data_IF_337154710330
#
_entry.id   IF_337154710330
#
_cell.length_a   1.000
_cell.length_b   1.000
_cell.length_c   1.000
_cell.angle_alpha   90.00
_cell.angle_beta   90.00
_cell.angle_gamma   90.00
#
_symmetry.space_group_name_H-M   'P 1'
#
loop_
_entity.id
_entity.type
_entity.pdbx_description
1 polymer ?
#
# COMPACT_ATOMS: atom_id res chain seq x y z
N UNK A 1 -20.06 -18.90 9.52
CA UNK A 1 -19.88 -17.30 9.67
C UNK A 1 -20.26 -16.31 8.83
N UNK A 2 -21.25 -15.40 9.02
CA UNK A 2 -21.66 -14.35 8.28
C UNK A 2 -20.44 -12.68 8.12
N UNK A 3 -20.33 -13.19 7.37
CA UNK A 3 -18.98 -12.07 7.11
C UNK A 3 -18.97 -10.96 6.09
N UNK A 4 -18.88 -9.98 6.67
CA UNK A 4 -18.87 -8.30 5.70
C UNK A 4 -17.29 -7.84 5.22
N UNK A 5 -16.79 -7.56 4.35
CA UNK A 5 -15.46 -7.49 3.85
C UNK A 5 -16.17 -5.81 3.57
N UNK A 6 -14.81 -5.07 4.28
CA UNK A 6 -15.47 -3.07 4.46
C UNK A 6 -14.18 -2.79 3.53
N UNK A 7 -14.80 -2.64 2.46
CA UNK A 7 -13.35 -1.94 1.81
C UNK A 7 -13.96 -0.94 0.89
N UNK A 8 -12.68 0.52 0.59
CA UNK A 8 -13.01 2.03 0.48
C UNK A 8 -13.25 1.68 -1.44
N UNK A 9 -12.58 1.01 -1.90
CA UNK A 9 -12.89 0.76 -3.45
C UNK A 9 -12.97 -0.58 -3.64
N UNK A 10 -13.93 -1.38 -5.15
CA UNK A 10 -13.77 -2.20 -5.27
C UNK A 10 -14.07 -2.57 -6.77
N UNK A 11 -14.34 -3.79 -7.16
CA UNK A 11 -14.69 -4.01 -8.92
C UNK A 11 -16.06 -3.97 -9.18
N UNK A 12 -16.20 -3.74 -10.32
CA UNK A 12 -15.39 -3.50 -11.37
C UNK A 12 -14.60 -2.28 -11.67
N UNK A 13 -14.68 -1.31 -11.14
CA UNK A 13 -15.08 0.65 -10.89
C UNK A 13 -13.63 0.74 -10.66
N UNK A 14 -12.61 0.09 -9.58
CA UNK A 14 -11.57 0.51 -9.44
C UNK A 14 -10.85 -1.07 -9.41
N UNK A 15 -9.70 -0.86 -9.69
CA UNK A 15 -8.96 -2.22 -9.57
C UNK A 15 -7.58 -2.24 -9.17
N UNK A 16 -6.94 -2.89 -7.97
CA UNK A 16 -5.74 -2.56 -7.45
C UNK A 16 -5.49 -3.50 -6.41
N UNK A 17 -3.85 -3.67 -5.75
CA UNK A 17 -3.93 -5.05 -5.04
C UNK A 17 -4.42 -5.04 -3.68
N UNK A 18 -4.99 -4.39 -3.21
CA UNK A 18 -6.31 -4.20 -1.58
C UNK A 18 -7.32 -4.92 -2.19
N UNK A 19 -7.90 -4.60 -3.26
CA UNK A 19 -9.39 -4.67 -4.07
C UNK A 19 -8.92 -6.44 -4.59
N UNK A 20 -7.69 -6.87 -4.98
CA UNK A 20 -7.50 -8.12 -5.91
C UNK A 20 -7.25 -9.04 -4.72
N UNK A 21 -6.95 -8.39 -3.27
CA UNK A 21 -6.92 -8.90 -1.97
C UNK A 21 -7.98 -9.16 -1.16
N UNK A 22 -8.70 -8.62 -1.19
CA UNK A 22 -10.11 -8.61 -0.43
C UNK A 22 -10.96 -9.99 -1.64
N UNK A 23 -10.75 -10.06 -2.38
CA UNK A 23 -11.54 -11.02 -3.21
C UNK A 23 -10.58 -12.10 -3.22
N UNK A 24 -9.30 -11.78 -3.26
CA UNK A 24 -8.61 -13.42 -3.28
C UNK A 24 -9.28 -14.22 -2.07
N UNK A 25 -9.14 -13.46 -0.87
CA UNK A 25 -9.55 -13.68 1.13
C UNK A 25 -11.17 -13.86 0.20
N UNK A 26 -12.28 -13.20 -0.31
CA UNK A 26 -13.47 -13.51 -0.53
C UNK A 26 -13.76 -14.98 -0.28
N UNK A 27 -13.31 -15.13 -2.22
CA UNK A 27 -13.29 -16.46 -2.37
C UNK A 27 -12.96 -17.76 -1.94
N UNK A 28 -11.96 -17.69 -1.12
CA UNK A 28 -11.56 -18.65 -0.16
C UNK A 28 -12.55 -18.56 1.57
N UNK A 29 -12.48 -17.61 1.38
CA UNK A 29 -14.24 -17.83 2.37
C UNK A 29 -14.76 -18.24 2.29
N UNK A 30 -15.49 -18.05 1.02
CA UNK A 30 -16.92 -18.82 0.78
C UNK A 30 -16.53 -20.47 0.05
N UNK A 31 -15.59 -20.83 -0.65
CA UNK A 31 -14.69 -22.01 -0.52
C UNK A 31 -15.30 -22.32 0.49
N UNK A 32 -14.67 -22.18 1.74
CA UNK A 32 -15.07 -23.16 3.07
C UNK A 32 -16.09 -23.15 3.96
N UNK A 33 -17.26 -22.59 3.03
CA UNK A 33 -18.71 -22.21 3.55
C UNK A 33 -19.24 -21.29 3.95
N UNK A 34 -18.28 -20.26 4.12
CA UNK A 34 -18.81 -19.14 4.88
C UNK A 34 -19.84 -18.04 4.11
N UNK A 35 -20.88 -17.42 4.27
CA UNK A 35 -21.64 -16.51 3.59
C UNK A 35 -20.70 -14.86 3.80
N UNK A 36 -20.38 -14.30 2.48
CA UNK A 36 -19.59 -13.42 2.69
C UNK A 36 -20.06 -11.88 1.62
N UNK A 37 -20.08 -11.04 2.06
CA UNK A 37 -20.32 -9.91 1.34
C UNK A 37 -19.36 -8.60 1.33
N UNK A 38 -19.39 -7.66 0.50
CA UNK A 38 -18.62 -6.41 0.38
C UNK A 38 -18.98 -5.63 0.67
N UNK A 39 -19.19 -4.34 1.10
CA UNK A 39 -19.70 -2.73 1.02
C UNK A 39 -18.20 -1.92 0.82
N UNK A 40 -19.01 -0.91 -0.26
CA UNK A 40 -17.49 -0.21 -0.42
C UNK A 40 -18.69 1.44 -0.43
N UNK A 41 -18.00 2.70 0.21
CA UNK A 41 -18.41 3.52 -0.09
C UNK A 41 -18.29 4.22 -1.32
N UNK A 42 -19.37 5.05 -2.02
CA UNK A 42 -19.04 5.73 -3.59
C UNK A 42 -19.33 6.86 -3.78
N UNK A 43 -18.67 7.99 -3.74
CA UNK A 43 -19.08 9.62 -4.18
C UNK A 43 -19.79 9.86 -5.56
N UNK A 44 -19.65 8.83 -6.60
CA UNK A 44 -19.96 8.15 -7.57
C UNK A 44 -21.51 8.70 -7.81
N UNK A 45 -22.41 7.84 -7.01
CA UNK A 45 -23.60 7.46 -7.14
C UNK A 45 -24.18 8.06 -6.21
N UNK A 46 -26.16 8.14 -6.51
CA UNK A 46 -26.98 8.81 -5.74
C UNK A 46 -27.70 7.77 -5.35
N UNK A 47 -27.57 5.97 -5.48
CA UNK A 47 -28.84 5.90 -4.93
C UNK A 47 -27.43 4.27 -4.62
N UNK A 48 -27.89 3.78 -3.46
CA UNK A 48 -27.54 1.98 -3.27
C UNK A 48 -27.52 0.88 -4.66
N UNK A 49 -26.28 0.80 -4.97
CA UNK A 49 -26.31 -0.27 -6.01
C UNK A 49 -25.81 -1.57 -5.04
N UNK A 50 -26.63 -2.82 -5.90
CA UNK A 50 -26.68 -4.43 -4.93
C UNK A 50 -26.10 -4.77 -6.50
N UNK A 51 -24.93 -5.56 -6.70
CA UNK A 51 -24.70 -6.25 -7.12
C UNK A 51 -23.75 -7.66 -7.21
N UNK A 52 -23.46 -8.60 -7.96
CA UNK A 52 -22.68 -9.77 -8.00
C UNK A 52 -21.31 -9.67 -8.29
N UNK A 53 -19.89 -10.21 -8.07
CA UNK A 53 -18.76 -10.23 -8.69
C UNK A 53 -17.97 -11.21 -8.29
N UNK A 54 -17.38 -12.07 -8.97
CA UNK A 54 -17.13 -13.38 -8.41
C UNK A 54 -17.65 -14.07 -7.60
N UNK A 55 -19.36 -13.84 -7.57
CA UNK A 55 -20.33 -14.97 -7.43
C UNK A 55 -20.13 -14.07 -5.66
N UNK A 56 -19.72 -13.27 -5.24
CA UNK A 56 -20.02 -12.55 -4.02
C UNK A 56 -20.98 -11.39 -4.26
N UNK A 57 -22.16 -11.18 -3.31
CA UNK A 57 -22.54 -9.76 -3.35
C UNK A 57 -22.09 -8.90 -2.63
N UNK A 58 -21.68 -7.56 -3.21
CA UNK A 58 -21.29 -6.03 -3.26
C UNK A 58 -22.32 -5.09 -3.27
N UNK A 59 -22.10 -4.53 -2.47
CA UNK A 59 -23.55 -3.22 -1.61
C UNK A 59 -22.35 -1.97 -1.91
N UNK A 60 -22.78 -1.02 -3.03
CA UNK A 60 -22.23 0.26 -3.09
C UNK A 60 -23.35 1.21 -2.72
N UNK A 61 -22.60 2.31 -0.93
CA UNK A 61 -23.29 3.04 -0.93
C UNK A 61 -22.87 3.88 -1.19
N UNK A 62 -24.00 5.40 -1.40
CA UNK A 62 -23.50 6.90 -1.80
C UNK A 62 -22.97 7.83 -0.53
N UNK A 63 -22.04 8.24 -0.62
CA UNK A 63 -21.49 9.06 0.48
C UNK A 63 -21.43 10.76 -0.16
N UNK A 64 -21.69 11.74 0.42
CA UNK A 64 -20.93 13.12 0.21
C UNK A 64 -20.14 13.60 -0.73
N UNK A 65 -20.32 14.21 -1.71
CA UNK A 65 -19.68 15.05 -2.32
C UNK A 65 -19.47 16.10 -3.11
N UNK A 66 -19.09 17.10 -2.96
CA UNK A 66 -17.58 17.03 -1.89
C UNK A 66 -17.96 16.91 -0.79
N UNK A 67 -16.78 16.64 -0.11
CA UNK A 67 -17.27 16.22 1.29
C UNK A 67 -16.53 17.71 2.03
N UNK A 68 -17.45 18.58 3.37
CA UNK A 68 -17.05 19.09 4.01
C UNK A 68 -15.65 19.14 4.30
N UNK A 69 -14.96 19.98 5.56
CA UNK A 69 -13.67 20.32 5.86
C UNK A 69 -13.83 19.20 7.31
N UNK A 70 -14.89 19.25 7.91
CA UNK A 70 -15.08 18.61 9.15
C UNK A 70 -14.86 16.85 8.76
N UNK A 71 -16.02 16.21 7.72
CA UNK A 71 -15.77 15.03 6.96
C UNK A 71 -14.60 14.63 6.39
N UNK A 72 -14.06 15.67 5.63
CA UNK A 72 -12.59 15.16 5.35
C UNK A 72 -11.88 14.56 6.16
N UNK A 73 -11.31 15.74 7.34
CA UNK A 73 -10.55 15.15 8.23
C UNK A 73 -11.18 14.43 9.41
N UNK A 74 -12.31 13.27 9.25
CA UNK A 74 -12.94 12.44 10.47
C UNK A 74 -13.18 13.25 11.31
N UNK A 75 -13.61 14.41 11.93
CA UNK A 75 -14.38 15.19 13.02
C UNK A 75 -15.64 15.71 12.93
N UNK A 76 -16.43 15.28 11.85
CA UNK A 76 -17.74 14.50 11.78
C UNK A 76 -18.08 13.41 11.08
N UNK A 77 -18.97 12.93 11.02
CA UNK A 77 -19.35 11.61 9.91
C UNK A 77 -19.46 12.04 8.73
N UNK A 78 -19.43 11.04 7.62
CA UNK A 78 -19.75 11.53 6.14
C UNK A 78 -21.29 11.52 6.09
N UNK A 79 -21.45 12.82 5.31
CA UNK A 79 -23.06 12.38 4.69
C UNK A 79 -23.53 10.87 3.41
N UNK A 80 -24.22 10.42 4.06
CA UNK A 80 -24.53 8.95 3.28
C UNK A 80 -24.03 7.43 4.28
N UNK A 81 -23.40 8.01 4.86
CA UNK A 81 -23.00 6.63 5.67
C UNK A 81 -23.84 6.06 6.63
N UNK A 82 -24.66 7.05 6.57
CA UNK A 82 -25.93 6.42 8.09
C UNK A 82 -26.50 4.97 7.12
N UNK A 83 -26.47 5.08 5.59
CA UNK A 83 -27.01 3.79 5.14
C UNK A 83 -26.28 2.29 6.09
N UNK A 84 -24.89 2.92 5.73
CA UNK A 84 -24.17 1.51 6.33
C UNK A 84 -24.41 1.01 8.23
N UNK A 85 -25.17 2.62 8.96
CA UNK A 85 -25.28 2.18 10.03
C UNK A 85 -26.51 1.45 10.14
N UNK A 86 -27.50 1.60 9.47
CA UNK A 86 -28.99 0.75 9.49
C UNK A 86 -28.42 -0.38 8.66
N UNK A 87 -27.93 -0.47 7.50
CA UNK A 87 -27.78 -1.66 6.96
C UNK A 87 -26.81 -3.11 8.19
N UNK A 88 -25.98 -2.67 8.62
CA UNK A 88 -25.36 -3.48 9.33
C UNK A 88 -25.60 -3.32 10.54
N UNK A 89 -26.59 -2.63 11.19
CA UNK A 89 -27.61 -3.66 12.32
C UNK A 89 -28.73 -4.15 11.98
N UNK A 90 -29.48 -4.32 10.49
CA UNK A 90 -30.02 -5.57 10.29
C UNK A 90 -29.35 -6.51 9.88
N UNK A 91 -28.11 -6.48 9.22
CA UNK A 91 -27.58 -7.46 8.54
C UNK A 91 -26.97 -8.77 9.92
N UNK A 92 -26.72 -7.68 10.85
CA UNK A 92 -25.88 -8.43 12.16
C UNK A 92 -24.97 -9.63 11.84
N UNK A 93 -23.77 -9.18 10.95
CA UNK A 93 -22.76 -10.08 10.99
C UNK A 93 -22.03 -10.90 11.84
N UNK A 94 -21.13 -11.68 11.61
CA UNK A 94 -20.58 -12.20 13.00
C UNK A 94 -19.05 -11.84 13.30
N UNK A 95 -19.02 -11.40 11.65
CA UNK A 95 -17.10 -10.53 11.32
C UNK A 95 -17.74 -9.01 10.51
N UNK A 96 -17.06 -8.48 10.90
CA UNK A 96 -16.94 -6.68 9.90
C UNK A 96 -15.40 -6.78 9.99
N UNK A 97 -15.00 -7.04 8.90
CA UNK A 97 -13.50 -6.68 8.55
C UNK A 97 -13.32 -5.49 7.81
N UNK A 98 -13.02 -4.90 7.76
CA UNK A 98 -12.34 -3.30 7.59
C UNK A 98 -10.41 -3.28 6.75
N UNK A 99 -10.89 -3.42 5.57
CA UNK A 99 -9.52 -3.40 4.65
C UNK A 99 -9.02 -1.91 4.52
N UNK A 100 -9.53 -1.12 4.65
CA UNK A 100 -9.33 0.54 4.77
C UNK A 100 -9.66 1.19 5.23
N UNK A 101 -9.33 2.28 5.83
CA UNK A 101 -10.17 4.14 6.55
C UNK A 101 -10.08 4.54 5.95
N UNK A 102 -11.24 5.25 5.07
CA UNK A 102 -11.37 5.90 4.12
C UNK A 102 -13.12 7.24 4.48
N UNK A 103 -13.21 7.93 3.86
CA UNK A 103 -14.62 8.75 4.37
C UNK A 103 -16.00 7.69 4.07
N UNK A 104 -16.77 7.81 4.80
CA UNK A 104 -17.63 6.49 4.85
C UNK A 104 -17.36 4.85 5.59
N UNK A 105 -16.13 4.82 5.82
CA UNK A 105 -15.51 3.34 6.45
C UNK A 105 -14.51 3.90 7.81
N UNK A 106 -14.86 4.62 8.78
CA UNK A 106 -14.17 5.28 9.73
C UNK A 106 -14.14 4.63 11.41
N UNK A 107 -14.14 5.79 11.58
CA UNK A 107 -14.48 5.30 13.01
C UNK A 107 -15.87 5.00 13.28
N UNK A 108 -16.66 5.86 12.70
CA UNK A 108 -17.90 5.66 13.53
C UNK A 108 -18.73 4.64 12.64
N UNK A 109 -18.19 3.84 11.30
CA UNK A 109 -18.78 2.78 11.00
C UNK A 109 -17.74 1.56 11.91
N UNK A 110 -16.38 1.39 12.29
CA UNK A 110 -16.05 0.43 13.27
C UNK A 110 -17.31 0.43 14.64
N UNK A 111 -17.66 2.02 15.20
CA UNK A 111 -18.24 1.49 15.94
C UNK A 111 -19.74 1.28 15.69
N UNK A 112 -20.21 1.58 14.78
CA UNK A 112 -21.72 0.79 13.85
C UNK A 112 -21.42 -0.38 14.17
N UNK A 113 -20.46 -1.32 13.30
CA UNK A 113 -20.14 -2.51 13.61
C UNK A 113 -20.34 -3.05 14.87
N UNK A 114 -19.40 -2.52 16.21
CA UNK A 114 -19.36 -2.81 17.04
C UNK A 114 -20.82 -3.04 17.81
N UNK A 115 -21.54 -1.61 17.32
CA UNK A 115 -23.07 -2.02 18.26
C UNK A 115 -24.11 -2.92 17.70
N UNK A 116 -23.74 -3.56 16.65
CA UNK A 116 -24.68 -4.33 15.92
C UNK A 116 -23.88 -6.01 16.67
N UNK A 117 -23.21 -5.66 17.09
CA UNK A 117 -22.74 -7.30 17.69
C UNK A 117 -21.44 -7.70 17.22
N UNK A 118 -21.11 -7.56 15.87
CA UNK A 118 -20.15 -7.80 15.47
C UNK A 118 -18.81 -8.26 15.97
N UNK A 119 -17.91 -9.08 16.06
CA UNK A 119 -16.46 -9.04 15.92
C UNK A 119 -15.67 -8.38 15.05
N UNK A 120 -14.86 -6.97 14.95
CA UNK A 120 -14.46 -6.10 14.31
C UNK A 120 -12.97 -6.56 13.84
N UNK A 121 -12.34 -6.47 13.02
CA UNK A 121 -11.18 -6.75 12.46
C UNK A 121 -10.77 -5.33 11.40
N UNK A 122 -9.69 -5.21 11.53
CA UNK A 122 -8.84 -4.11 10.83
C UNK A 122 -7.94 -4.15 10.62
N UNK A 123 -7.49 -4.33 8.71
CA UNK A 123 -6.21 -4.27 8.25
C UNK A 123 -5.99 -3.37 7.47
N UNK A 124 -4.60 -2.92 7.95
CA UNK A 124 -4.33 -1.44 7.28
C UNK A 124 -3.52 -2.01 5.94
N UNK A 125 -3.74 -1.59 4.71
CA UNK A 125 -2.94 -1.72 3.43
C UNK A 125 -2.47 -0.20 3.33
N UNK A 126 -2.73 0.72 4.32
CA UNK A 126 -2.16 2.14 3.40
C UNK A 126 -0.86 2.65 4.38
N UNK A 127 0.36 3.28 4.55
CA UNK A 127 1.72 3.12 4.72
C UNK A 127 1.39 4.52 5.68
N UNK A 128 -0.21 4.69 6.19
CA UNK A 128 -0.51 5.85 7.41
C UNK A 128 -0.86 5.07 8.14
N UNK A 129 -0.73 3.27 8.54
CA UNK A 129 -0.67 2.28 9.03
C UNK A 129 -2.30 3.05 10.48
N UNK A 130 -3.25 3.42 9.85
CA UNK A 130 -4.57 4.16 10.18
C UNK A 130 -3.88 5.24 10.55
N UNK A 131 -4.04 6.31 11.71
CA UNK A 131 -3.49 7.66 11.72
C UNK A 131 -2.68 7.74 12.09
N UNK A 132 -1.26 7.47 12.02
CA UNK A 132 -0.22 7.34 12.49
C UNK A 132 0.95 8.30 11.68
N UNK A 133 0.71 7.66 10.36
CA UNK A 133 1.28 8.96 9.44
C UNK A 133 0.67 9.99 8.77
N UNK A 134 0.66 11.60 8.74
CA UNK A 134 -0.19 12.26 8.52
C UNK A 134 0.16 12.50 7.04
N UNK A 135 1.34 12.04 6.32
CA UNK A 135 2.28 12.29 5.58
C UNK A 135 1.80 10.90 4.21
N UNK A 136 1.34 9.89 5.12
CA UNK A 136 0.85 8.73 3.92
C UNK A 136 1.65 7.74 3.65
N UNK A 137 3.24 7.76 3.90
CA UNK A 137 4.65 7.41 2.90
C UNK A 137 5.18 6.78 4.16
N UNK A 138 5.05 7.16 5.41
CA UNK A 138 5.94 6.82 6.51
C UNK A 138 7.59 7.40 6.10
N UNK A 139 8.06 8.07 5.16
CA UNK A 139 8.96 8.30 4.79
C UNK A 139 9.15 10.16 5.58
N UNK A 140 10.22 10.08 6.11
CA UNK A 140 10.51 11.32 6.61
C UNK A 140 10.82 12.51 5.30
N UNK A 141 10.76 13.43 5.65
CA UNK A 141 10.54 14.60 4.69
C UNK A 141 10.07 13.88 3.28
N UNK A 142 10.25 13.16 3.25
CA UNK A 142 10.12 12.06 1.59
C UNK A 142 11.30 11.40 1.61
N UNK A 143 12.78 11.47 2.07
CA UNK A 143 13.60 10.86 1.65
C UNK A 143 14.21 9.62 2.26
N UNK A 144 13.72 9.68 3.72
CA UNK A 144 14.08 8.48 4.72
C UNK A 144 13.21 7.91 5.28
N UNK A 145 13.78 6.60 5.53
CA UNK A 145 12.61 5.79 6.46
C UNK A 145 11.92 6.61 7.51
N UNK A 146 11.27 6.55 8.40
CA UNK A 146 9.97 7.53 9.35
C UNK A 146 10.86 6.37 10.54
N UNK A 147 10.60 6.70 12.04
CA UNK A 147 11.30 5.75 13.09
C UNK A 147 9.69 5.27 13.47
N UNK A 148 8.57 5.85 12.33
CA UNK A 148 7.16 5.36 13.33
C UNK A 148 6.73 5.82 14.21
N UNK A 149 7.16 6.74 15.16
CA UNK A 149 6.67 7.33 16.41
C UNK A 149 5.85 8.68 15.59
N UNK A 150 4.75 8.89 16.05
CA UNK A 150 3.72 9.91 16.30
C UNK A 150 4.15 11.09 17.10
N UNK A 151 4.98 12.52 16.67
CA UNK A 151 5.28 13.77 17.34
C UNK A 151 4.71 14.91 16.65
N UNK A 152 3.23 15.80 17.75
CA UNK A 152 3.12 16.80 16.88
C UNK A 152 4.06 17.57 15.84
N UNK A 153 5.44 17.96 16.83
CA UNK A 153 6.28 19.10 15.94
C UNK A 153 6.58 17.89 14.45
N UNK A 154 7.10 17.20 15.53
CA UNK A 154 8.19 16.35 13.74
C UNK A 154 7.20 16.22 13.05
N UNK A 155 6.23 15.13 13.03
CA UNK A 155 4.90 15.29 12.05
C UNK A 155 4.01 16.74 11.35
N UNK A 156 3.95 17.13 12.45
CA UNK A 156 3.33 18.35 11.43
C UNK A 156 4.78 19.00 10.17
N UNK A 157 5.38 19.40 10.57
CA UNK A 157 6.30 20.11 10.02
C UNK A 157 6.71 18.78 9.05
N UNK A 158 6.77 17.56 9.32
CA UNK A 158 6.99 16.57 8.41
C UNK A 158 5.35 16.90 7.03
N UNK A 159 4.38 16.53 7.25
CA UNK A 159 3.51 17.15 6.14
C UNK A 159 3.40 18.27 5.94
N UNK A 160 3.79 19.52 6.46
CA UNK A 160 3.77 20.97 6.06
C UNK A 160 4.72 20.91 4.49
N UNK A 161 5.89 20.16 4.74
CA UNK A 161 6.67 20.07 3.67
C UNK A 161 5.96 19.36 2.29
N UNK A 162 5.58 18.46 2.87
CA UNK A 162 4.33 17.44 1.82
C UNK A 162 4.04 18.46 1.24
N UNK A 163 3.22 19.83 1.62
CA UNK A 163 2.37 20.57 1.22
C UNK A 163 3.36 21.80 0.58
N UNK A 164 4.48 21.48 0.41
CA UNK A 164 5.10 22.59 -0.15
C UNK A 164 5.54 24.01 0.47
N UNK A 165 5.56 23.81 1.65
CA UNK A 165 6.14 25.07 2.93
C UNK A 165 7.77 24.80 2.81
N UNK A 166 8.48 26.15 2.51
CA UNK A 166 9.82 25.92 2.80
C UNK A 166 10.22 25.05 4.41
N UNK A 167 11.25 24.45 4.78
CA UNK A 167 11.52 23.62 6.01
C UNK A 167 11.52 24.38 7.24
N UNK A 168 11.99 25.67 7.21
CA UNK A 168 12.45 26.71 8.27
C UNK A 168 10.78 27.18 8.46
N UNK A 169 10.03 27.72 7.66
CA UNK A 169 8.34 28.06 7.73
C UNK A 169 7.44 26.67 8.29
N UNK A 170 7.73 25.48 7.87
CA UNK A 170 7.42 24.59 8.26
C UNK A 170 7.28 23.64 9.32
N UNK A 171 8.89 24.08 9.85
CA UNK A 171 9.61 23.81 11.30
C UNK A 171 8.79 24.88 12.49
N UNK A 172 8.82 26.36 12.12
CA UNK A 172 8.20 27.24 12.69
C UNK A 172 6.46 27.25 12.69
N UNK A 173 6.10 26.55 12.17
CA UNK A 173 4.33 26.63 11.99
C UNK A 173 4.25 25.36 13.13
N UNK A 174 4.85 24.46 13.10
CA UNK A 174 4.90 23.27 13.56
C UNK A 174 4.91 23.11 15.24
N UNK A 175 5.68 24.38 15.79
CA UNK A 175 5.75 25.03 17.10
C UNK A 175 4.45 25.40 17.53
N UNK A 176 3.81 25.72 16.94
CA UNK A 176 1.98 26.62 17.83
C UNK A 176 2.00 25.39 18.53
N UNK A 177 1.47 25.70 20.31
CA UNK A 177 0.46 24.88 21.11
C UNK A 177 -0.64 23.89 20.31
N UNK A 178 -0.93 23.31 20.83
CA UNK A 178 -2.21 22.31 20.42
C UNK A 178 -3.37 23.26 20.34
N UNK A 179 -3.36 23.80 21.56
CA UNK A 179 -4.39 24.70 21.87
C UNK A 179 -4.50 25.91 20.28
N UNK A 180 -3.62 26.73 20.55
CA UNK A 180 -3.54 27.90 19.79
C UNK A 180 -4.07 27.31 18.60
N UNK A 181 -3.24 26.32 17.29
CA UNK A 181 -3.37 25.24 16.70
C UNK A 181 -5.13 24.96 16.06
N UNK A 182 -5.60 24.94 17.48
CA UNK A 182 -7.03 24.66 16.99
C UNK A 182 -7.87 25.44 16.29
N UNK A 183 -7.58 26.95 17.66
CA UNK A 183 -8.15 28.23 17.02
C UNK A 183 -7.48 28.54 15.49
N UNK A 184 -6.68 28.43 15.59
CA UNK A 184 -6.02 28.58 13.75
C UNK A 184 -6.48 28.00 13.15
N UNK A 185 -7.15 26.62 13.04
CA UNK A 185 -7.55 25.65 12.00
C UNK A 185 -8.68 26.03 11.59
N UNK A 186 -9.42 27.19 12.13
CA UNK A 186 -10.83 27.45 11.78
C UNK A 186 -10.70 29.02 10.57
N UNK A 187 -9.62 29.48 10.85
CA UNK A 187 -9.20 30.27 9.59
C UNK A 187 -9.10 29.74 8.37
N UNK A 188 -9.53 30.54 7.40
CA UNK A 188 -10.22 30.09 5.78
C UNK A 188 -8.75 29.65 4.73
N UNK A 189 -8.73 28.93 4.07
CA UNK A 189 -7.74 28.34 3.14
C UNK A 189 -6.38 27.39 3.54
N UNK A 190 -5.30 27.92 3.51
CA UNK A 190 -4.21 27.73 3.12
C UNK A 190 -3.41 28.25 4.84
N UNK A 191 -4.02 28.96 5.56
CA UNK A 191 -3.45 30.12 6.54
C UNK A 191 -4.15 28.82 7.31
N UNK A 192 -5.30 28.75 7.31
CA UNK A 192 -5.86 27.17 8.69
C UNK A 192 -5.31 26.21 8.72
N UNK A 193 -4.90 25.66 7.73
CA UNK A 193 -4.20 24.42 7.03
C UNK A 193 -2.97 24.60 7.53
N UNK A 194 -2.32 25.45 7.05
CA UNK A 194 -0.76 25.45 8.13
C UNK A 194 -0.89 25.74 9.65
N UNK A 195 -1.81 26.64 10.32
CA UNK A 195 -1.38 26.85 11.59
C UNK A 195 -2.53 25.63 12.34
N UNK A 196 -3.28 24.99 11.93
CA UNK A 196 -4.08 24.18 12.51
C UNK A 196 -3.39 22.89 12.30
N UNK A 197 -1.89 22.70 11.43
CA UNK A 197 -1.60 20.75 11.32
C UNK A 197 -1.21 20.67 12.75
N UNK A 198 -0.71 21.21 13.86
CA UNK A 198 -0.58 20.70 15.22
C UNK A 198 -1.70 19.90 15.73
N UNK A 199 -3.10 20.43 15.90
CA UNK A 199 -4.09 20.27 16.30
C UNK A 199 -4.57 18.77 15.37
N UNK A 200 -4.09 19.05 14.05
CA UNK A 200 -4.72 17.92 13.27
C UNK A 200 -3.55 16.66 13.60
N UNK A 201 -2.69 16.84 13.93
CA UNK A 201 -1.97 16.15 14.03
C UNK A 201 -2.12 15.18 15.40
N UNK A 202 -2.32 15.87 16.46
CA UNK A 202 -2.49 15.24 17.54
C UNK A 202 -4.17 14.86 17.54
N UNK A 203 -4.97 15.51 16.56
CA UNK A 203 -6.64 14.73 16.38
C UNK A 203 -5.97 13.12 15.92
N UNK A 204 -5.21 13.16 15.09
CA UNK A 204 -4.86 11.84 14.75
C UNK A 204 -4.24 11.12 15.57
N UNK A 205 -3.96 11.04 16.77
CA UNK A 205 -3.04 10.52 18.46
C UNK A 205 -4.79 10.13 18.34
N UNK A 206 -5.41 10.46 19.02
CA UNK A 206 -6.81 10.72 19.68
C UNK A 206 -7.54 9.16 17.99
N UNK A 207 -8.05 9.41 17.31
CA UNK A 207 -8.34 9.07 16.53
C UNK A 207 -7.59 7.45 16.61
N UNK A 208 -6.24 7.53 16.62
CA UNK A 208 -5.51 6.14 16.60
C UNK A 208 -5.87 5.51 18.02
N UNK A 209 -6.60 5.50 18.79
CA UNK A 209 -7.04 5.28 19.96
C UNK A 209 -8.00 4.95 19.89
N UNK A 210 -9.19 5.69 19.46
CA UNK A 210 -10.48 5.01 19.06
C UNK A 210 -10.34 3.78 18.35
N UNK A 211 -10.01 4.11 16.67
CA UNK A 211 -9.88 2.84 16.44
C UNK A 211 -9.48 1.89 17.18
N UNK A 212 -8.55 1.58 17.83
CA UNK A 212 -7.96 0.83 18.65
C UNK A 212 -8.82 -0.09 19.65
N UNK A 213 -9.45 1.29 20.55
CA UNK A 213 -10.77 0.91 21.04
C UNK A 213 -11.65 0.30 20.57
N UNK A 214 -12.15 0.40 19.42
CA UNK A 214 -13.53 -0.33 17.94
C UNK A 214 -13.24 -1.33 17.33
N UNK A 215 -11.77 -2.21 17.36
CA UNK A 215 -11.18 -2.91 16.96
C UNK A 215 -11.33 -4.17 17.73
N UNK A 216 -11.27 -5.27 17.59
CA UNK A 216 -11.05 -6.91 18.25
C UNK A 216 -9.69 -7.08 17.96
N UNK A 217 -9.15 -6.86 16.52
CA UNK A 217 -7.86 -7.02 16.17
C UNK A 217 -7.75 -5.96 15.29
N UNK A 218 -6.45 -5.48 15.11
CA UNK A 218 -5.76 -4.61 14.41
C UNK A 218 -4.69 -5.19 13.08
N UNK A 219 -4.70 -5.57 11.78
CA UNK A 219 -3.82 -6.52 11.62
C UNK A 219 -3.09 -5.53 10.92
N UNK A 220 -1.80 -5.85 11.07
CA UNK A 220 -0.89 -5.56 10.02
C UNK A 220 -0.14 -6.17 9.17
N UNK A 221 0.71 -5.95 8.23
CA UNK A 221 1.06 -6.51 7.07
C UNK A 221 2.63 -7.08 7.07
N UNK A 222 3.44 -5.86 7.82
CA UNK A 222 4.73 -6.22 7.95
C UNK A 222 5.33 -6.27 9.67
N UNK A 223 6.00 -6.58 9.97
CA UNK A 223 6.64 -6.32 11.36
C UNK A 223 7.50 -5.31 12.09
N UNK A 224 7.74 -4.21 11.04
CA UNK A 224 7.90 -2.87 11.05
C UNK A 224 6.96 -2.10 11.39
N UNK A 225 5.52 -2.72 10.53
CA UNK A 225 4.45 -1.68 10.86
C UNK A 225 4.07 -1.60 12.11
N UNK A 226 3.50 -3.04 12.68
CA UNK A 226 3.40 -3.77 13.74
C UNK A 226 4.08 -2.71 15.08
N UNK A 227 5.39 -3.21 15.04
CA UNK A 227 6.71 -2.54 15.71
C UNK A 227 5.86 -0.84 16.09
N UNK A 228 5.89 -0.41 14.94
CA UNK A 228 5.26 1.63 14.34
C UNK A 228 3.99 1.62 15.47
N UNK A 229 3.23 0.65 15.15
CA UNK A 229 2.12 0.95 16.09
C UNK A 229 1.99 0.69 17.69
N UNK A 230 3.21 -0.40 18.21
CA UNK A 230 3.58 -0.72 19.40
C UNK A 230 3.97 0.54 19.66
N UNK A 231 5.19 1.51 19.43
CA UNK A 231 5.47 2.49 19.60
C UNK A 231 4.96 3.51 19.89
N UNK A 232 3.73 3.32 19.24
CA UNK A 232 2.31 4.50 19.41
C UNK A 232 1.30 4.38 20.32
N UNK A 233 1.84 3.20 21.37
CA UNK A 233 0.90 2.67 22.44
C UNK A 233 -0.22 1.86 22.56
N UNK A 234 -0.21 1.09 21.09
CA UNK A 234 -0.65 -0.16 21.05
C UNK A 234 -0.78 -0.80 21.54
N UNK A 235 -1.98 -1.69 22.33
CA UNK A 235 -1.33 -2.92 22.95
C UNK A 235 -1.61 -4.14 22.16
N UNK A 236 -0.38 -4.86 22.63
CA UNK A 236 -0.35 -6.00 21.42
C UNK A 236 -1.41 -7.21 21.45
N UNK A 237 -1.97 -6.88 22.81
CA UNK A 237 -2.64 -8.23 22.23
C UNK A 237 -3.86 -7.96 21.25
N UNK A 238 -4.31 -6.83 21.19
CA UNK A 238 -5.28 -6.18 19.74
C UNK A 238 -4.37 -6.41 18.30
N UNK A 239 -3.39 -6.51 18.16
CA UNK A 239 -2.27 -6.71 17.22
C UNK A 239 -1.93 -8.01 16.65
N UNK A 240 -1.88 -7.90 15.37
CA UNK A 240 -1.58 -9.03 14.66
C UNK A 240 -0.87 -8.76 13.47
N UNK A 241 -0.14 -9.84 12.90
CA UNK A 241 0.80 -10.12 11.79
C UNK A 241 0.44 -10.90 11.15
N UNK A 242 -0.56 -10.43 9.97
CA UNK A 242 -0.46 -11.29 8.71
C UNK A 242 -0.63 -10.80 7.39
N UNK A 243 0.61 -11.57 7.05
CA UNK A 243 1.36 -11.19 6.12
C UNK A 243 1.00 -11.24 4.41
N UNK A 244 1.10 -10.66 3.56
CA UNK A 244 0.35 -10.81 2.65
C UNK A 244 1.12 -11.95 1.47
N UNK A 245 0.20 -12.85 0.90
CA UNK A 245 0.30 -14.06 0.10
C UNK A 245 -0.32 -13.67 -1.86
N UNK A 246 -0.19 -14.18 -2.57
CA UNK A 246 -0.47 -14.65 -3.79
C UNK A 246 -1.16 -15.28 -3.79
N UNK A 247 -1.72 -14.63 -5.23
CA UNK A 247 -3.22 -16.19 -5.46
C UNK A 247 -2.58 -17.05 -6.02
N UNK A 248 -3.53 -18.04 -6.08
CA UNK A 248 -3.50 -19.89 -6.49
C UNK A 248 -3.27 -19.41 -7.88
N UNK A 249 -2.88 -18.55 -8.99
CA UNK A 249 -2.74 -18.28 -10.14
C UNK A 249 -1.27 -18.75 -10.51
N UNK A 250 -0.47 -17.81 -9.44
CA UNK A 250 1.00 -18.51 -9.35
C UNK A 250 1.31 -19.34 -8.72
N UNK A 251 0.90 -19.76 -7.62
CA UNK A 251 0.98 -21.34 -7.36
C UNK A 251 0.68 -22.28 -8.42
N UNK A 252 0.30 -22.44 -9.64
CA UNK A 252 -0.15 -23.47 -10.28
C UNK A 252 0.97 -23.50 -11.44
N UNK A 253 1.76 -22.56 -11.68
CA UNK A 253 2.98 -23.09 -12.81
C UNK A 253 3.79 -23.05 -11.77
N UNK A 254 4.56 -23.82 -12.33
CA UNK A 254 6.17 -23.85 -11.25
C UNK A 254 7.07 -23.34 -11.77
N UNK A 255 7.90 -22.78 -11.01
CA UNK A 255 8.43 -21.48 -11.71
C UNK A 255 9.65 -22.38 -12.75
N UNK A 256 9.93 -21.53 -14.10
CA UNK A 256 10.32 -21.97 -15.12
C UNK A 256 11.45 -22.60 -15.08
N UNK A 257 11.71 -23.50 -15.28
CA UNK A 257 13.26 -24.69 -15.43
C UNK A 257 14.21 -23.17 -15.10
N UNK A 258 15.33 -22.96 -14.23
CA UNK A 258 16.22 -21.92 -14.17
C UNK A 258 16.79 -21.77 -15.20
N UNK A 259 16.78 -21.17 -16.01
CA UNK A 259 17.23 -21.20 -17.51
C UNK A 259 18.89 -19.91 -16.60
N UNK A 260 19.70 -19.85 -17.22
CA UNK A 260 21.24 -19.49 -16.97
C UNK A 260 20.91 -17.99 -17.13
N UNK A 261 21.18 -17.11 -16.55
CA UNK A 261 20.81 -15.91 -16.91
C UNK A 261 21.69 -14.92 -18.22
N UNK A 262 21.95 -14.43 -19.42
CA UNK A 262 22.98 -14.21 -20.31
C UNK A 262 22.62 -12.81 -20.32
N UNK A 263 23.90 -12.04 -20.34
CA UNK A 263 23.77 -11.07 -20.63
C UNK A 263 23.29 -10.41 -22.56
N UNK A 264 22.24 -9.25 -22.68
CA UNK A 264 22.17 -8.16 -21.89
C UNK A 264 20.99 -9.07 -20.69
N UNK A 265 21.48 -8.77 -19.56
CA UNK A 265 20.29 -8.51 -18.15
C UNK A 265 19.18 -7.92 -18.19
N UNK A 266 17.86 -8.78 -18.22
CA UNK A 266 16.17 -8.07 -18.63
C UNK A 266 16.44 -7.74 -17.16
N UNK A 267 16.23 -6.65 -16.74
CA UNK A 267 15.28 -5.53 -15.67
C UNK A 267 14.00 -5.83 -16.37
N UNK A 268 12.85 -5.80 -15.26
CA UNK A 268 11.34 -4.95 -15.79
C UNK A 268 11.68 -4.40 -13.89
N UNK A 269 10.18 -3.13 -14.38
CA UNK A 269 9.21 -2.53 -13.38
C UNK A 269 7.57 -2.73 -13.96
N UNK A 270 7.25 -3.48 -13.38
CA UNK A 270 5.50 -3.80 -13.17
C UNK A 270 4.85 -2.86 -11.97
N UNK A 271 4.23 -1.70 -12.55
CA UNK A 271 3.36 -1.15 -11.12
C UNK A 271 3.08 0.24 -11.73
N UNK A 272 2.49 0.75 -10.93
CA UNK A 272 1.58 2.21 -11.10
C UNK A 272 2.73 3.55 -11.58
N UNK A 273 3.08 4.25 -12.87
CA UNK A 273 3.36 5.63 -12.67
C UNK A 273 3.22 6.42 -11.50
N UNK A 274 3.99 6.59 -10.51
CA UNK A 274 3.63 7.23 -9.32
C UNK A 274 5.16 7.54 -8.51
N UNK A 275 5.11 8.99 -8.58
CA UNK A 275 6.92 8.85 -7.85
C UNK A 275 7.29 8.67 -6.41
N UNK A 276 6.09 7.77 -5.30
CA UNK A 276 6.08 7.28 -4.53
C UNK A 276 6.82 5.80 -4.90
N UNK A 277 6.82 5.71 -6.41
CA UNK A 277 7.19 4.09 -6.50
C UNK A 277 8.59 4.18 -6.44
N UNK A 278 9.29 5.27 -6.83
CA UNK A 278 10.78 5.49 -7.00
C UNK A 278 10.99 5.25 -8.36
N UNK A 279 10.20 5.03 -9.63
CA UNK A 279 10.27 5.07 -11.15
C UNK A 279 11.41 6.42 -11.56
N UNK A 280 11.17 7.92 -11.26
CA UNK A 280 12.60 8.55 -11.43
C UNK A 280 13.79 8.43 -11.16
N UNK A 281 14.10 7.23 -9.99
CA UNK A 281 15.19 7.27 -9.41
C UNK A 281 16.10 5.96 -10.11
N UNK A 282 15.36 5.47 -10.68
CA UNK A 282 15.64 3.55 -11.53
C UNK A 282 15.56 4.37 -13.30
N UNK A 283 14.73 5.70 -13.33
CA UNK A 283 14.99 6.33 -15.12
C UNK A 283 16.41 6.88 -14.44
N UNK A 284 17.04 7.60 -13.79
CA UNK A 284 18.10 8.39 -13.57
C UNK A 284 18.66 6.92 -13.00
N UNK A 285 19.44 5.90 -12.57
CA UNK A 285 19.98 5.13 -12.40
C UNK A 285 20.53 4.60 -13.50
N UNK A 286 19.70 4.05 -14.43
CA UNK A 286 19.71 3.44 -15.99
C UNK A 286 20.45 4.33 -16.94
N UNK A 287 20.14 5.48 -17.26
CA UNK A 287 20.39 6.76 -17.50
C UNK A 287 21.61 6.71 -17.24
N UNK A 288 22.45 7.00 -16.12
CA UNK A 288 23.72 7.25 -15.63
C UNK A 288 24.81 6.46 -16.27
N UNK A 289 24.44 5.09 -16.19
CA UNK A 289 25.42 3.82 -16.92
C UNK A 289 26.13 4.22 -17.95
N UNK A 290 27.00 3.66 -18.56
CA UNK A 290 27.55 3.61 -19.16
C UNK A 290 26.44 2.79 -20.50
N UNK A 291 26.90 2.92 -21.83
CA UNK A 291 26.04 2.67 -22.87
C UNK A 291 26.51 0.89 -23.12
N UNK A 292 27.41 0.91 -23.07
CA UNK A 292 27.74 -0.43 -22.83
C UNK A 292 27.48 -1.62 -21.78
N UNK A 293 27.10 -0.88 -20.72
CA UNK A 293 26.65 -1.87 -19.84
C UNK A 293 25.85 -2.86 -20.56
N UNK A 294 25.81 -4.15 -20.46
CA UNK A 294 24.91 -5.22 -21.00
C UNK A 294 23.80 -5.71 -19.95
N UNK A 295 22.56 -4.21 -19.88
CA UNK A 295 21.18 -4.59 -19.35
C UNK A 295 20.46 -4.40 -20.45
N UNK A 296 19.39 -4.80 -20.15
CA UNK A 296 17.37 -3.84 -20.32
C UNK A 296 16.78 -3.69 -19.77
N UNK A 297 15.64 -2.64 -19.85
CA UNK A 297 14.94 -2.39 -18.83
C UNK A 297 13.64 -2.09 -19.38
N UNK A 298 12.74 -3.61 -19.14
CA UNK A 298 11.26 -3.37 -19.34
C UNK A 298 10.25 -2.63 -18.42
N UNK A 299 9.76 -1.72 -18.92
CA UNK A 299 9.03 -0.55 -17.90
C UNK A 299 7.59 -0.93 -18.51
N UNK A 300 7.00 -1.16 -17.31
CA UNK A 300 4.80 -1.35 -17.34
C UNK A 300 4.62 -1.14 -16.52
N UNK A 301 3.40 -0.19 -16.72
CA UNK A 301 2.52 0.50 -15.75
C UNK A 301 1.31 1.28 -16.42
N UNK A 302 -0.28 1.31 -15.86
CA UNK A 302 -0.94 1.97 -16.40
C UNK A 302 -0.90 3.34 -16.92
N UNK A 303 -1.48 3.93 -17.44
CA UNK A 303 -1.14 5.40 -18.25
C UNK A 303 -2.71 6.20 -18.00
N UNK A 304 -3.62 5.62 -17.56
CA UNK A 304 -5.12 6.27 -17.02
C UNK A 304 -5.53 7.22 -16.82
N UNK A 305 -4.60 7.81 -15.49
CA UNK A 305 -5.02 9.47 -15.25
C UNK A 305 -3.62 10.17 -15.77
N UNK A 306 -4.18 11.51 -15.72
CA UNK A 306 -2.99 12.69 -16.21
C UNK A 306 -1.66 12.48 -14.96
N UNK A 307 -1.60 12.22 -14.25
CA UNK A 307 -0.41 12.00 -13.19
C UNK A 307 0.69 11.03 -13.84
N UNK A 308 -0.17 9.67 -13.59
CA UNK A 308 0.52 8.41 -14.36
C UNK A 308 1.26 8.87 -15.60
N UNK A 309 0.48 9.54 -16.61
CA UNK A 309 0.39 9.94 -18.00
C UNK A 309 1.73 10.86 -17.63
N UNK A 310 1.98 12.15 -16.89
CA UNK A 310 3.20 12.83 -16.37
C UNK A 310 4.60 12.14 -15.87
N UNK A 311 3.80 11.43 -14.82
CA UNK A 311 5.26 10.50 -14.88
C UNK A 311 6.21 9.55 -15.77
N UNK A 312 5.26 9.20 -16.61
CA UNK A 312 5.52 8.48 -17.70
C UNK A 312 6.71 9.45 -18.62
N UNK A 313 6.12 10.31 -19.02
CA UNK A 313 7.12 11.71 -19.68
C UNK A 313 7.89 11.97 -19.32
N UNK A 314 7.81 12.28 -17.87
CA UNK A 314 9.30 12.30 -17.37
C UNK A 314 10.63 11.61 -17.05
N UNK A 315 9.64 9.91 -16.82
CA UNK A 315 10.76 9.12 -17.19
C UNK A 315 11.18 8.97 -18.80
N UNK A 316 10.65 9.12 -19.84
CA UNK A 316 10.76 8.70 -20.75
C UNK A 316 12.23 10.03 -21.23
N UNK A 317 12.04 10.92 -20.46
CA UNK A 317 12.50 12.70 -21.01
C UNK A 317 14.10 12.15 -20.36
N UNK A 318 13.87 11.51 -18.92
CA UNK A 318 15.48 11.19 -17.70
C UNK A 318 15.91 10.03 -19.38
N UNK A 319 15.16 9.08 -19.62
CA UNK A 319 16.38 7.78 -20.40
C UNK A 319 16.42 8.38 -21.61
N UNK A 320 16.28 9.85 -22.25
CA UNK A 320 16.47 10.62 -23.05
C UNK A 320 17.16 9.65 -24.80
N UNK A 321 16.02 8.79 -25.00
CA UNK A 321 16.22 8.23 -25.89
C UNK A 321 17.21 6.72 -25.72
N UNK A 322 17.55 6.22 -24.63
CA UNK A 322 18.09 5.27 -24.41
C UNK A 322 17.34 3.80 -24.61
N UNK A 323 18.34 3.25 -26.04
CA UNK A 323 17.77 2.04 -26.78
C UNK A 323 17.62 0.86 -25.47
N UNK A 324 18.46 0.75 -24.44
CA UNK A 324 18.32 -0.05 -23.73
C UNK A 324 16.72 -0.26 -22.71
N UNK A 325 16.03 0.89 -22.65
CA UNK A 325 14.81 1.32 -21.97
C UNK A 325 13.90 1.14 -22.89
N UNK A 326 12.80 0.19 -22.67
CA UNK A 326 11.68 0.03 -23.62
C UNK A 326 10.56 0.57 -22.37
N UNK A 327 9.38 1.19 -22.74
CA UNK A 327 8.10 1.63 -22.11
C UNK A 327 6.85 0.76 -22.79
N UNK A 328 6.71 -0.07 -22.30
CA UNK A 328 5.38 -0.65 -22.67
C UNK A 328 4.02 -0.37 -22.14
N UNK A 329 2.86 -1.00 -22.68
CA UNK A 329 1.90 -0.76 -22.18
C UNK A 329 1.57 -1.57 -20.90
N UNK A 330 1.05 -1.88 -19.95
CA UNK A 330 0.16 -2.07 -18.53
C UNK A 330 0.45 -3.63 -19.50
N UNK A 331 0.48 -4.66 -18.18
CA UNK A 331 0.16 -5.99 -18.60
C UNK A 331 -0.67 -6.95 -17.80
N UNK A 332 -1.25 -7.27 -18.59
CA UNK A 332 -2.74 -7.70 -18.34
C UNK A 332 -2.96 -8.46 -16.66
N UNK A 333 -3.79 -8.78 -15.86
CA UNK A 333 -3.56 -9.23 -14.64
C UNK A 333 -2.90 -10.59 -15.26
N UNK A 334 -3.66 -11.46 -15.86
CA UNK A 334 -3.53 -12.91 -16.64
C UNK A 334 -2.08 -13.41 -16.46
N UNK A 335 -1.29 -12.44 -17.07
CA UNK A 335 0.12 -12.28 -17.54
C UNK A 335 0.94 -12.16 -16.60
N UNK A 336 1.05 -10.98 -15.99
CA UNK A 336 1.81 -11.21 -15.09
C UNK A 336 2.64 -12.09 -14.66
N UNK A 337 2.25 -13.19 -14.25
CA UNK A 337 3.31 -14.43 -13.87
C UNK A 337 3.85 -14.96 -14.96
N UNK A 338 3.65 -14.98 -16.31
CA UNK A 338 4.55 -15.18 -17.44
C UNK A 338 5.44 -14.15 -17.24
N UNK A 339 4.72 -12.89 -17.23
CA UNK A 339 5.71 -11.83 -17.65
C UNK A 339 6.63 -11.73 -16.84
N UNK A 340 6.46 -11.67 -15.34
CA UNK A 340 7.42 -11.68 -14.44
C UNK A 340 8.49 -12.90 -14.55
N UNK A 341 8.05 -14.11 -14.98
CA UNK A 341 9.08 -15.07 -15.43
C UNK A 341 9.74 -14.70 -16.72
N UNK A 342 9.50 -13.82 -17.19
CA UNK A 342 10.32 -13.45 -18.29
C UNK A 342 11.70 -12.53 -18.27
N UNK A 343 11.66 -11.65 -17.31
CA UNK A 343 12.54 -11.19 -17.15
C UNK A 343 13.58 -11.91 -16.07
N UNK A 344 14.77 -11.02 -15.63
CA UNK A 344 16.08 -11.93 -14.86
C UNK A 344 15.52 -11.13 -13.70
N UNK A 345 15.50 -9.80 -13.68
CA UNK A 345 15.44 -9.04 -11.84
C UNK A 345 14.28 -8.28 -11.91
N UNK A 346 13.34 -8.26 -11.34
CA UNK A 346 12.25 -7.10 -10.47
C UNK A 346 12.88 -6.13 -9.98
N UNK A 347 12.73 -4.33 -10.14
CA UNK A 347 13.36 -3.39 -9.94
C UNK A 347 11.73 -2.72 -9.18
N UNK A 348 12.23 -2.94 -7.65
CA UNK A 348 11.04 -2.30 -6.73
C UNK A 348 11.62 -0.62 -5.94
N UNK A 349 12.12 0.12 -6.65
CA UNK A 349 12.43 1.15 -5.79
C UNK A 349 12.01 1.97 -5.53
N UNK A 350 10.89 1.45 -4.60
CA UNK A 350 9.87 2.47 -3.82
C UNK A 350 10.50 3.22 -2.72
N UNK A 351 9.61 4.62 -2.91
CA UNK A 351 10.47 5.36 -1.82
C UNK A 351 8.87 6.01 -1.10
N UNK A 352 8.04 5.05 -0.45
CA UNK A 352 7.54 4.88 0.24
C UNK A 352 7.66 3.56 1.00
N UNK A 353 6.53 3.28 2.69
CA UNK A 353 6.63 2.15 3.21
C UNK A 353 5.26 1.50 2.83
N UNK A 354 6.09 0.29 1.97
CA UNK A 354 4.47 -0.78 1.73
C UNK A 354 4.18 -1.72 2.59
N UNK A 355 3.04 -2.47 2.73
CA UNK A 355 2.98 -3.13 3.10
C UNK A 355 3.36 -4.91 2.63
N UNK A 356 4.19 -4.54 1.80
CA UNK A 356 4.26 -5.92 1.18
C UNK A 356 4.25 -5.15 -0.38
N UNK A 357 4.87 -5.19 -1.55
CA UNK A 357 4.16 -4.53 -3.13
C UNK A 357 3.87 -6.39 -3.51
N UNK A 358 3.04 -6.44 -3.55
CA UNK A 358 2.16 -7.79 -4.17
C UNK A 358 3.25 -8.53 -5.48
N UNK A 359 3.42 -7.30 -6.14
CA UNK A 359 3.93 -7.90 -7.15
C UNK A 359 5.91 -7.96 -7.30
N UNK A 360 6.57 -8.02 -5.95
CA UNK A 360 8.09 -8.38 -5.19
C UNK A 360 7.26 -9.72 -4.71
N UNK A 361 6.27 -10.33 -3.87
CA UNK A 361 6.01 -11.50 -3.60
C UNK A 361 5.67 -12.19 -4.91
N UNK A 362 4.98 -12.18 -5.76
CA UNK A 362 4.91 -12.45 -7.07
C UNK A 362 5.98 -12.56 -7.91
N UNK A 363 7.10 -12.02 -8.19
CA UNK A 363 8.18 -12.48 -8.47
C UNK A 363 8.84 -13.16 -8.12
N UNK A 364 8.65 -13.14 -7.06
CA UNK A 364 9.81 -14.30 -5.94
C UNK A 364 8.74 -15.79 -6.36
N UNK A 365 7.67 -15.90 -6.10
CA UNK A 365 7.02 -17.26 -6.94
C UNK A 365 6.96 -17.39 -8.40
N UNK A 366 7.41 -16.41 -9.29
CA UNK A 366 7.53 -16.71 -10.54
C UNK A 366 9.03 -16.93 -10.64
N UNK A 367 9.67 -17.23 -9.52
CA UNK A 367 11.52 -17.47 -9.93
C UNK A 367 12.00 -16.13 -9.86
N UNK A 368 11.90 -15.18 -10.24
CA UNK A 368 12.54 -13.59 -10.52
C UNK A 368 12.97 -13.32 -9.33
N UNK A 369 14.47 -12.81 -8.46
CA UNK A 369 14.88 -12.16 -8.00
C UNK A 369 14.55 -10.52 -7.86
N UNK A 370 14.71 -9.81 -6.58
CA UNK A 370 14.18 -8.29 -7.06
C UNK A 370 15.45 -7.58 -5.90
N UNK A 371 15.82 -6.75 -7.06
CA UNK A 371 16.46 -5.40 -6.63
C UNK A 371 15.69 -4.32 -5.94
N UNK A 372 15.11 -4.42 -4.76
CA UNK A 372 14.54 -3.24 -4.43
C UNK A 372 14.91 -2.21 -3.48
N UNK A 373 14.17 -1.16 -2.71
CA UNK A 373 14.85 -0.39 -1.34
C UNK A 373 14.25 -1.01 -0.56
N UNK A 374 15.49 -0.64 1.07
CA UNK A 374 15.36 -1.17 2.42
C UNK A 374 14.08 -0.65 2.77
N UNK A 375 13.08 -1.03 2.47
CA UNK A 375 12.11 -0.55 3.34
C UNK A 375 11.04 -1.36 3.45
N UNK A 376 10.15 -1.11 4.41
CA UNK A 376 8.91 -1.75 4.99
C UNK A 376 8.86 -3.40 4.44
N UNK A 377 8.24 -3.97 3.64
CA UNK A 377 7.44 -5.01 3.51
C UNK A 377 8.74 -5.43 2.18
N UNK A 378 9.38 -5.23 1.79
CA UNK A 378 10.32 -5.13 0.96
C UNK A 378 12.30 -5.62 1.50
N UNK A 379 11.78 -5.07 3.09
CA UNK A 379 12.78 -5.29 3.61
C UNK A 379 12.56 -6.78 4.03
N UNK A 380 11.69 -7.07 4.65
CA UNK A 380 11.46 -8.18 5.33
C UNK A 380 11.71 -9.44 4.23
N UNK A 381 11.10 -9.03 3.19
CA UNK A 381 10.84 -9.94 1.84
C UNK A 381 12.35 -10.38 1.41
N UNK A 382 13.02 -9.34 1.24
CA UNK A 382 14.31 -9.61 0.29
C UNK A 382 15.32 -9.93 1.47
N UNK A 383 16.22 -10.83 1.67
CA UNK A 383 17.64 -10.97 2.41
C UNK A 383 18.82 -9.72 1.17
N UNK A 384 19.19 -8.93 1.54
CA UNK A 384 19.81 -8.40 0.83
C UNK A 384 21.27 -9.62 0.28
N UNK A 385 21.43 -9.66 -1.12
CA UNK A 385 22.80 -10.49 -1.42
C UNK A 385 22.48 -11.75 -1.66
N UNK A 386 21.83 -12.16 -0.66
CA UNK A 386 21.32 -13.83 -1.14
C UNK A 386 20.16 -14.30 -1.98
N UNK A 387 18.43 -13.75 -2.01
CA UNK A 387 17.31 -13.78 -3.08
C UNK A 387 17.60 -12.49 -3.42
N UNK A 388 18.05 -11.21 -3.75
CA UNK A 388 17.88 -9.91 -4.26
C UNK A 388 19.23 -9.53 -4.00
N UNK A 389 18.66 -7.96 -3.95
CA UNK A 389 19.50 -6.72 -3.69
C UNK A 389 18.67 -5.41 -2.58
N UNK A 390 19.00 -5.17 -1.88
CA UNK A 390 18.96 -3.92 -1.29
C UNK A 390 19.41 -2.41 -1.38
N UNK A 391 18.55 -1.66 -1.85
CA UNK A 391 19.52 -0.07 -1.51
C UNK A 391 18.69 1.13 -0.59
N UNK A 392 19.56 2.06 -0.24
CA UNK A 392 18.47 2.74 0.41
C UNK A 392 17.63 3.64 -0.37
N UNK A 393 16.49 3.86 0.05
CA UNK A 393 15.51 4.80 -0.53
C UNK A 393 15.96 5.76 -1.25
N UNK A 394 15.48 6.69 -2.21
CA UNK A 394 15.93 8.10 -3.26
C UNK A 394 17.37 7.49 -3.41
N UNK A 395 17.96 6.44 -2.92
CA UNK A 395 19.34 6.67 -3.81
C UNK A 395 19.65 5.72 -4.96
N UNK A 396 19.35 7.13 -5.78
CA UNK A 396 19.30 6.37 -7.12
C UNK A 396 21.00 5.89 -7.56
N UNK A 397 22.09 6.45 -6.76
CA UNK A 397 22.95 6.22 -7.34
C UNK A 397 23.68 4.58 -7.01
N UNK A 398 23.31 3.95 -5.90
CA UNK A 398 23.45 3.06 -5.14
C UNK A 398 22.32 2.10 -6.23
N UNK A 399 21.24 2.58 -6.68
CA UNK A 399 20.25 1.37 -7.24
C UNK A 399 21.53 1.53 -8.74
N UNK A 400 21.79 2.32 -9.40
CA UNK A 400 22.63 2.42 -10.24
C UNK A 400 23.69 1.14 -10.41
N UNK A 401 24.87 1.26 -9.30
CA UNK A 401 25.49 0.87 -8.92
C UNK A 401 25.30 -1.24 -8.59
N UNK A 402 24.25 -1.31 -8.32
CA UNK A 402 23.88 -2.43 -7.95
C UNK A 402 23.15 -2.95 -9.53
N UNK A 403 22.99 -2.26 -10.65
CA UNK A 403 22.14 -2.54 -11.80
C UNK A 403 23.95 -2.71 -12.74
N UNK A 404 24.74 -1.94 -12.38
CA UNK A 404 25.83 -2.64 -12.96
C UNK A 404 26.23 -3.51 -12.36
N UNK A 405 26.67 -3.34 -11.02
CA UNK A 405 26.82 -5.23 -10.45
C UNK A 405 26.03 -6.38 -10.94
N UNK A 406 25.14 -6.43 -11.04
CA UNK A 406 24.40 -7.86 -11.80
C UNK A 406 24.46 -7.75 -13.16
N UNK A 407 24.17 -6.76 -13.60
CA UNK A 407 24.92 -6.91 -14.99
C UNK A 407 26.24 -7.40 -15.83
N UNK A 408 26.61 -6.82 -14.73
CA UNK A 408 28.93 -7.54 -14.50
C UNK A 408 29.03 -8.83 -14.66
N UNK A 409 27.90 -9.62 -13.56
CA UNK A 409 27.87 -10.96 -13.17
C UNK A 409 26.74 -11.79 -12.82
N UNK A 410 25.70 -12.11 -13.70
CA UNK A 410 24.32 -12.44 -13.72
C UNK A 410 24.80 -13.93 -13.12
N UNK A 411 25.45 -14.49 -13.53
CA UNK A 411 25.62 -15.97 -12.61
C UNK A 411 25.88 -16.01 -10.97
N UNK A 412 26.71 -15.13 -10.71
CA UNK A 412 27.00 -14.47 -9.42
C UNK A 412 26.14 -14.00 -8.60
N UNK A 413 25.18 -13.63 -9.20
CA UNK A 413 23.97 -12.63 -8.92
C UNK A 413 22.81 -13.37 -8.68
N UNK A 414 22.35 -12.71 -10.23
CA UNK A 414 20.55 -13.77 -10.74
C UNK A 414 20.40 -14.91 -10.65
N UNK A 415 21.64 -15.99 -10.92
CA UNK A 415 21.44 -17.17 -10.95
C UNK A 415 21.35 -18.02 -9.49
N UNK A 416 22.34 -17.10 -8.51
CA UNK A 416 22.52 -17.26 -6.95
C UNK A 416 21.17 -16.84 -5.91
N UNK A 417 20.84 -16.37 -6.66
CA UNK A 417 19.65 -15.36 -5.89
C UNK A 417 18.26 -16.37 -6.12
N UNK A 418 18.50 -16.87 -7.86
CA UNK A 418 17.01 -17.32 -7.77
C UNK A 418 17.01 -19.04 -7.21
N UNK A 419 18.20 -19.65 -6.76
CA UNK A 419 18.19 -20.40 -6.07
C UNK A 419 17.61 -20.91 -4.38
N UNK A 420 17.76 -19.13 -4.05
CA UNK A 420 17.48 -18.64 -2.62
C UNK A 420 16.12 -18.45 -2.64
N UNK A 421 14.92 -18.28 -3.04
CA UNK A 421 13.80 -17.64 -3.22
C UNK A 421 13.08 -18.31 -2.47
N UNK A 422 12.51 -17.64 -1.18
CA UNK A 422 12.09 -18.23 -0.18
C UNK A 422 10.81 -19.08 -0.95
N UNK A 423 9.64 -19.98 -0.37
CA UNK A 423 8.32 -20.71 -0.79
C UNK A 423 7.43 -18.92 -0.38
N UNK A 424 6.98 -18.69 -1.77
CA UNK A 424 5.71 -18.01 -1.59
C UNK A 424 5.18 -18.29 -0.88
N UNK A 425 4.22 -17.29 0.05
CA UNK A 425 3.04 -17.45 0.84
C UNK A 425 1.75 -16.89 0.05
N UNK A 426 1.16 -18.53 0.39
CA UNK A 426 -0.44 -18.26 -0.54
C UNK A 426 -1.25 -17.44 0.10
N UNK A 427 -2.33 -16.89 -0.81
CA UNK A 427 -3.79 -16.37 -0.42
C UNK A 427 -4.29 -17.73 0.68
N UNK A 428 -4.37 -19.08 0.68
CA UNK A 428 -5.03 -19.96 1.51
C UNK A 428 -4.24 -19.91 3.08
N UNK A 429 -2.77 -19.57 3.02
CA UNK A 429 -2.25 -19.86 4.53
C UNK A 429 -2.71 -18.05 4.85
N UNK A 430 -3.04 -17.07 4.39
CA UNK A 430 -3.73 -15.96 4.76
C UNK A 430 -4.79 -15.75 4.95
N UNK A 431 -5.63 -16.84 4.65
CA UNK A 431 -6.98 -17.20 4.71
C UNK A 431 -7.14 -17.82 6.25
N UNK A 432 -6.19 -18.99 6.37
CA UNK A 432 -6.19 -19.71 7.73
C UNK A 432 -5.93 -18.83 8.93
N UNK A 433 -4.96 -17.73 8.59
CA UNK A 433 -4.90 -17.15 9.13
C UNK A 433 -6.01 -16.14 9.80
N UNK A 434 -6.54 -15.70 9.16
CA UNK A 434 -7.92 -14.75 9.28
C UNK A 434 -8.44 -15.53 10.20
N UNK A 435 -8.78 -16.87 9.36
CA UNK A 435 -9.81 -17.33 10.31
C UNK A 435 -9.91 -17.72 11.97
N UNK A 436 -8.25 -17.85 12.35
CA UNK A 436 -7.88 -17.74 13.43
C UNK A 436 -8.00 -16.70 14.67
N UNK A 437 -7.81 -15.48 13.51
CA UNK A 437 -8.20 -14.00 14.17
C UNK A 437 -9.83 -14.06 14.01
N UNK A 438 -10.94 -14.12 13.27
CA UNK A 438 -12.32 -14.81 13.19
C UNK A 438 -12.53 -15.23 14.66
N UNK A 439 -11.99 -16.09 14.82
CA UNK A 439 -12.13 -17.50 16.31
C UNK A 439 -11.59 -16.75 17.64
N UNK A 440 -10.90 -16.84 17.73
CA UNK A 440 -10.50 -15.70 19.07
C UNK A 440 -11.13 -14.68 19.70
#
# INVERSE_FOLDING_TARGET
MRIVQAVGWYFPVTTGGTEAYVAGLTARLRCLGHHVEIVTPDPAIAEVQTYEHDGAIVHRFPIAHPLTRPEAQGRAPVRGSEWFHGWIGAARPDIVHFHTLVPGLGEAELKAAKAAGARVIATTHSSSLGHICARGTMMRWGRALCDGLTEVRKCAACDLQKRGLAPWAASAAARLPVGASEIARSLPGKVGTTLGMPASIAFNQQRQTELLDHVDRFVLLTEWALEAVVRNGAPRHKLALNRLGISGDFVRKPAAAARPTRPPVLFGYVGRFDPIKGVHDLARAVASLPRETPLRLDVRGPVDTVESRQVLREMQAIAAGDPRVYFGPAVASADIPSHLASIDVLCCPSACLEGGPTIAIEAHAAGTPVLGTRIGGLAELVTDGVNGRLVAPGDWRALAAAIAAIAADPAATVDRWRGALPAARSMDDVTADYLQLYAA
#
